data_IF_543669730413
#
_entry.id   IF_543669730413
#
_cell.length_a   1.000
_cell.length_b   1.000
_cell.length_c   1.000
_cell.angle_alpha   90.00
_cell.angle_beta   90.00
_cell.angle_gamma   90.00
#
_symmetry.space_group_name_H-M   'P 1'
#
loop_
_entity.id
_entity.type
_entity.pdbx_description
1 polymer ?
#
# COMPACT_ATOMS: atom_id res chain seq x y z
N UNK A 1 14.55 -12.69 -34.14
CA UNK A 1 13.15 -12.62 -33.43
C UNK A 1 13.30 -12.24 -31.59
N UNK A 2 14.94 -11.99 -31.77
CA UNK A 2 15.04 -11.83 -30.43
C UNK A 2 15.17 -10.33 -29.71
N UNK A 3 14.76 -9.18 -30.91
CA UNK A 3 15.04 -7.89 -29.76
C UNK A 3 13.32 -7.50 -29.48
N UNK A 4 12.51 -8.35 -30.54
CA UNK A 4 11.10 -7.90 -29.43
C UNK A 4 10.79 -8.16 -28.05
N UNK A 5 10.87 -9.47 -27.99
CA UNK A 5 11.45 -9.59 -26.42
C UNK A 5 11.81 -8.83 -25.31
N UNK A 6 12.99 -8.62 -25.56
CA UNK A 6 13.63 -7.23 -24.88
C UNK A 6 13.03 -6.10 -24.28
N UNK A 7 12.43 -5.91 -25.40
CA UNK A 7 11.43 -4.19 -25.11
C UNK A 7 10.17 -4.46 -24.76
N UNK A 8 9.81 -5.61 -24.33
CA UNK A 8 8.24 -6.01 -23.61
C UNK A 8 8.82 -5.98 -22.40
N UNK A 9 9.94 -6.86 -21.82
CA UNK A 9 10.07 -6.90 -20.36
C UNK A 9 10.55 -5.26 -19.89
N UNK A 10 11.34 -4.26 -20.89
CA UNK A 10 10.94 -3.11 -20.16
C UNK A 10 10.00 -2.13 -20.07
N UNK A 11 8.95 -2.36 -20.92
CA UNK A 11 7.48 -1.63 -21.10
C UNK A 11 6.45 -2.03 -20.24
N UNK A 12 6.61 -3.42 -19.48
CA UNK A 12 6.28 -4.02 -18.79
C UNK A 12 5.59 -3.42 -17.36
N UNK A 13 6.58 -2.65 -16.80
CA UNK A 13 6.03 -2.27 -15.55
C UNK A 13 5.15 -0.22 -15.72
N UNK A 14 4.97 -0.17 -17.20
CA UNK A 14 4.60 1.21 -17.93
C UNK A 14 3.28 0.53 -18.36
N UNK A 15 2.77 -0.61 -18.77
CA UNK A 15 1.86 -1.03 -19.04
C UNK A 15 0.88 -1.53 -18.24
N UNK A 16 1.54 -1.79 -17.39
CA UNK A 16 0.53 -2.18 -15.89
C UNK A 16 0.02 -0.94 -15.47
N UNK A 17 -1.67 -2.04 -15.80
CA UNK A 17 -2.79 -1.03 -15.56
C UNK A 17 -2.69 -0.50 -14.16
N UNK A 18 -3.65 0.99 -14.11
CA UNK A 18 -3.62 1.93 -12.82
C UNK A 18 -4.32 0.79 -12.51
N UNK A 19 -4.28 0.04 -11.92
CA UNK A 19 -4.95 -1.01 -11.15
C UNK A 19 -5.43 -0.51 -9.50
N UNK A 20 -6.22 -0.21 -9.21
CA UNK A 20 -6.22 0.67 -7.95
C UNK A 20 -6.83 -0.98 -7.25
N UNK A 21 -6.04 -0.75 -5.90
CA UNK A 21 -6.33 -1.67 -4.85
C UNK A 21 -7.22 -0.85 -4.02
N UNK A 22 -8.21 -1.48 -3.19
CA UNK A 22 -8.52 -1.27 -1.64
C UNK A 22 -7.58 -1.90 -0.97
N UNK A 23 -7.29 -1.30 0.11
CA UNK A 23 -6.62 -1.78 1.25
C UNK A 23 -6.91 -1.63 2.23
N UNK A 24 -6.84 -2.20 3.38
CA UNK A 24 -7.81 -2.42 4.46
C UNK A 24 -6.69 -2.21 5.73
N UNK A 25 -7.17 -1.41 6.40
CA UNK A 25 -6.02 -0.63 7.34
C UNK A 25 -6.78 -0.94 8.78
N UNK A 26 -6.40 -2.33 9.90
CA UNK A 26 -6.80 -2.25 10.98
C UNK A 26 -5.69 -1.98 12.19
N UNK A 27 -7.15 -0.98 12.85
CA UNK A 27 -6.33 -0.69 14.30
C UNK A 27 -6.68 -1.39 15.26
N UNK A 28 -5.79 -2.11 15.60
CA UNK A 28 -5.88 -3.08 16.60
C UNK A 28 -5.21 -2.83 18.16
N UNK A 29 -4.74 -1.44 18.44
CA UNK A 29 -4.10 -1.17 19.69
C UNK A 29 -4.87 0.03 20.57
N UNK A 30 -5.63 0.62 19.76
CA UNK A 30 -6.57 1.19 20.14
C UNK A 30 -6.68 2.68 20.80
N UNK A 31 -5.59 3.24 20.29
CA UNK A 31 -5.01 4.44 19.83
C UNK A 31 -5.01 4.73 18.68
N UNK A 32 -5.31 6.21 18.31
CA UNK A 32 -5.49 6.98 16.74
C UNK A 32 -4.09 7.09 16.15
N UNK A 33 -4.26 6.59 15.45
CA UNK A 33 -2.65 6.60 14.39
C UNK A 33 -2.78 7.81 13.09
N UNK A 34 -1.72 8.31 12.80
CA UNK A 34 -1.87 9.00 11.53
C UNK A 34 -1.07 8.48 11.09
N UNK A 35 -1.80 8.10 9.41
CA UNK A 35 -0.79 7.41 8.45
C UNK A 35 -0.63 8.30 7.01
N UNK A 36 0.30 8.20 6.45
CA UNK A 36 0.83 8.63 5.55
C UNK A 36 1.22 7.28 4.27
N UNK A 37 0.18 7.38 3.32
CA UNK A 37 0.12 6.82 1.74
C UNK A 37 0.99 7.56 0.62
N UNK A 38 1.95 6.67 0.31
CA UNK A 38 2.85 7.22 -0.86
C UNK A 38 2.76 6.16 -1.62
N UNK A 39 2.30 6.67 -2.79
CA UNK A 39 2.47 5.93 -4.37
C UNK A 39 3.48 6.20 -4.80
N UNK A 40 4.71 5.39 -4.83
CA UNK A 40 6.42 5.17 -5.57
C UNK A 40 6.09 5.72 -6.86
N UNK A 41 4.97 5.21 -7.85
CA UNK A 41 5.52 5.31 -9.34
C UNK A 41 5.11 6.78 -9.01
N UNK A 42 3.82 7.94 -8.47
CA UNK A 42 3.58 8.90 -8.90
C UNK A 42 4.04 10.01 -7.99
N UNK A 43 4.69 9.26 -7.24
CA UNK A 43 5.08 10.17 -5.95
C UNK A 43 3.74 10.74 -5.06
N UNK A 44 2.28 10.75 -5.51
CA UNK A 44 1.65 11.09 -4.65
C UNK A 44 1.73 10.79 -3.30
N UNK A 45 1.07 11.91 -2.48
CA UNK A 45 1.04 11.17 -0.75
C UNK A 45 -0.09 11.72 -0.66
N UNK A 46 -1.19 10.85 0.04
CA UNK A 46 -2.43 11.49 0.97
C UNK A 46 -2.18 10.61 2.71
N UNK A 47 -2.22 11.81 3.60
CA UNK A 47 -2.37 11.26 4.97
C UNK A 47 -3.67 11.07 5.38
N UNK A 48 -3.79 10.52 6.32
CA UNK A 48 -5.04 10.01 6.93
C UNK A 48 -4.99 9.78 8.64
N UNK A 49 -5.80 9.90 9.26
CA UNK A 49 -5.91 9.56 10.32
C UNK A 49 -6.64 8.28 10.59
N UNK A 50 -6.23 6.93 11.17
CA UNK A 50 -7.33 5.58 11.24
C UNK A 50 -7.48 5.50 13.08
N UNK A 51 -8.63 5.59 13.60
CA UNK A 51 -8.87 6.14 14.84
C UNK A 51 -9.24 4.58 15.48
N UNK A 52 -9.27 4.73 16.69
CA UNK A 52 -9.49 3.65 17.60
C UNK A 52 -10.21 2.43 17.09
N UNK A 53 -9.51 1.22 17.06
CA UNK A 53 -10.40 0.10 16.77
C UNK A 53 -11.22 -0.14 15.52
N UNK A 54 -10.87 0.87 14.56
CA UNK A 54 -11.57 1.05 13.38
C UNK A 54 -10.61 0.33 11.93
N UNK A 55 -10.96 0.45 10.92
CA UNK A 55 -10.98 0.16 9.65
C UNK A 55 -10.63 1.33 9.07
N UNK A 56 -9.57 1.79 7.91
CA UNK A 56 -9.62 3.12 7.65
C UNK A 56 -9.54 1.64 5.81
N UNK A 57 -10.35 2.55 4.53
CA UNK A 57 -10.00 1.97 3.22
C UNK A 57 -9.04 2.69 2.55
N UNK A 58 -8.33 2.52 1.71
CA UNK A 58 -7.29 3.15 0.85
C UNK A 58 -7.09 2.56 -0.42
N UNK A 59 -7.39 3.51 -1.35
CA UNK A 59 -6.85 3.17 -2.37
C UNK A 59 -5.72 3.64 -2.98
N UNK A 60 -4.97 2.21 -3.35
CA UNK A 60 -3.64 2.25 -3.76
C UNK A 60 -3.35 1.80 -4.97
N UNK A 61 -2.35 2.20 -5.43
CA UNK A 61 -1.82 1.47 -6.52
C UNK A 61 -0.70 0.34 -6.61
N UNK A 62 -0.07 -0.66 -7.12
CA UNK A 62 1.09 -1.77 -7.03
C UNK A 62 1.94 -0.86 -6.55
N UNK A 63 2.58 -0.99 -5.43
CA UNK A 63 3.84 -0.17 -5.13
C UNK A 63 3.76 0.85 -3.80
N UNK A 64 2.01 1.21 -3.60
CA UNK A 64 2.60 2.33 -2.75
C UNK A 64 2.64 1.80 -1.13
N UNK A 65 3.69 2.85 -0.67
CA UNK A 65 3.88 2.39 0.76
C UNK A 65 3.21 3.48 1.79
N UNK A 66 2.94 2.29 2.76
CA UNK A 66 1.92 3.02 4.45
C UNK A 66 2.84 2.99 5.32
N UNK A 67 2.90 4.55 5.58
CA UNK A 67 3.59 4.48 7.02
C UNK A 67 2.98 5.03 8.25
N UNK A 68 2.98 4.61 9.17
CA UNK A 68 2.34 5.60 10.21
C UNK A 68 3.93 6.67 10.94
N UNK A 69 2.88 7.60 11.10
CA UNK A 69 3.81 8.74 11.49
C UNK A 69 4.70 8.87 12.74
N UNK A 70 4.26 8.17 13.40
CA UNK A 70 4.69 7.39 15.01
C UNK A 70 5.45 6.18 15.00
N UNK A 71 5.85 5.93 13.88
CA UNK A 71 6.80 4.45 14.11
C UNK A 71 7.44 4.86 12.47
N UNK A 72 9.08 4.13 12.64
CA UNK A 72 9.40 4.46 11.46
C UNK A 72 9.64 2.90 10.23
N UNK A 73 8.43 2.13 10.99
CA UNK A 73 8.05 0.98 9.99
C UNK A 73 7.24 1.73 8.77
N UNK A 74 7.86 0.84 7.83
CA UNK A 74 6.62 1.24 6.46
C UNK A 74 6.43 -0.08 5.55
N UNK A 75 4.90 -0.59 5.36
CA UNK A 75 4.77 -1.89 4.28
C UNK A 75 4.72 -1.26 3.19
N UNK A 76 5.14 -2.03 1.94
CA UNK A 76 4.98 -1.78 1.33
C UNK A 76 3.94 -2.51 0.10
N UNK A 77 2.97 -2.33 -0.53
CA UNK A 77 1.85 -2.92 -1.03
C UNK A 77 2.74 -3.63 -2.26
N UNK A 78 2.28 -5.43 -2.05
CA UNK A 78 3.06 -6.09 -3.31
C UNK A 78 1.75 -6.74 -4.59
N UNK A 79 2.48 -6.47 -5.39
CA UNK A 79 1.79 -6.38 -6.80
C UNK A 79 0.64 -8.10 -7.02
N UNK A 80 0.79 -8.86 -5.87
CA UNK A 80 -0.37 -9.88 -6.12
C UNK A 80 -1.84 -10.36 -6.35
N UNK A 81 -1.80 -11.04 -7.19
CA UNK A 81 -3.02 -11.08 -8.35
C UNK A 81 -4.39 -11.77 -7.19
N UNK A 82 -4.61 -11.29 -6.54
CA UNK A 82 -6.35 -11.35 -5.92
C UNK A 82 -6.86 -10.32 -5.38
N UNK A 83 -7.89 -9.99 -6.00
CA UNK A 83 -8.93 -9.44 -4.92
C UNK A 83 -9.06 -9.55 -3.24
N UNK A 84 -8.22 -10.04 -3.04
CA UNK A 84 -7.86 -10.25 -1.56
C UNK A 84 -7.81 -8.99 -1.23
N UNK A 85 -8.30 -8.17 0.26
CA UNK A 85 -8.31 -7.21 0.44
C UNK A 85 -7.49 -7.37 1.29
N UNK A 86 -6.08 -6.68 0.73
CA UNK A 86 -4.75 -6.18 1.19
C UNK A 86 -4.86 -5.75 2.94
N UNK A 87 -4.91 -6.42 3.99
CA UNK A 87 -5.04 -5.79 5.14
C UNK A 87 -4.09 -5.39 6.01
N UNK A 88 -3.68 -4.47 6.18
CA UNK A 88 -2.48 -3.91 6.73
C UNK A 88 -3.37 -3.80 8.38
N UNK A 89 -2.42 -3.99 9.50
CA UNK A 89 -2.36 -4.06 10.63
C UNK A 89 -1.96 -3.54 11.95
N UNK A 90 -2.33 -2.20 12.27
CA UNK A 90 -1.60 -1.41 13.18
C UNK A 90 -1.84 -1.78 14.53
N UNK A 91 -0.16 -2.18 15.32
CA UNK A 91 -0.28 -2.93 16.05
C UNK A 91 0.71 -2.29 17.11
N UNK A 92 0.67 -2.73 18.83
CA UNK A 92 1.54 -2.19 19.76
C UNK A 92 2.28 -0.65 19.10
N UNK A 93 2.01 -0.05 18.19
CA UNK A 93 2.91 1.03 17.65
C UNK A 93 3.94 0.24 16.22
N UNK A 94 3.56 -0.66 15.74
CA UNK A 94 3.61 -1.67 14.84
C UNK A 94 2.91 -1.70 13.55
N UNK A 95 3.80 -1.79 12.40
CA UNK A 95 2.60 -1.94 11.25
C UNK A 95 3.65 -4.02 10.53
N UNK A 96 2.10 -4.18 10.41
CA UNK A 96 1.87 -5.69 9.91
C UNK A 96 1.21 -5.85 8.82
N UNK A 97 1.65 -6.79 8.08
CA UNK A 97 0.73 -7.48 6.92
C UNK A 97 0.22 -8.93 7.38
N UNK A 98 -1.13 -8.74 6.77
CA UNK A 98 -1.86 -9.91 7.44
C UNK A 98 -2.01 -10.98 6.07
#
# INVERSE_FOLDING_TARGET
>A
MKIIIRTLIFTLPFILPNIIYAVSIYNSDGRSHDIRVIDIRSGRQQSMTVYRASTAHVRCRYGCEIRVMETDDTITVPPESSYATNTVVIGDGTLRRR
#
